data_IF_673493741350
#
_entry.id   IF_673493741350
#
_cell.length_a   1.000
_cell.length_b   1.000
_cell.length_c   1.000
_cell.angle_alpha   90.00
_cell.angle_beta   90.00
_cell.angle_gamma   90.00
#
_symmetry.space_group_name_H-M   'P 1'
#
loop_
_entity.id
_entity.type
_entity.pdbx_description
1 polymer ?
#
# COMPACT_ATOMS: atom_id res chain seq x y z
N UNK A 1 -13.48 5.17 26.54
CA UNK A 1 -14.43 5.74 25.00
C UNK A 1 -13.21 5.77 24.24
N UNK A 2 -13.90 5.23 22.95
CA UNK A 2 -12.74 4.86 22.11
C UNK A 2 -12.35 5.81 21.25
N UNK A 3 -10.97 6.43 20.92
CA UNK A 3 -10.70 7.36 19.96
C UNK A 3 -10.36 6.97 19.20
N UNK A 4 -12.15 6.98 18.17
CA UNK A 4 -11.88 7.14 16.11
C UNK A 4 -11.69 8.07 15.85
N UNK A 5 -10.94 8.19 15.34
CA UNK A 5 -11.34 9.68 14.00
C UNK A 5 -10.12 10.59 14.08
N UNK A 6 -8.37 10.55 14.04
CA UNK A 6 -7.34 11.35 13.85
C UNK A 6 -6.35 10.65 13.09
N UNK A 7 -7.02 10.01 11.99
CA UNK A 7 -6.11 9.18 11.23
C UNK A 7 -5.66 10.96 9.82
N UNK A 8 -4.24 10.75 9.84
CA UNK A 8 -3.30 11.99 9.13
C UNK A 8 -3.55 13.31 9.96
N UNK A 9 -3.23 13.24 11.74
CA UNK A 9 -2.46 14.20 12.31
C UNK A 9 -1.00 14.46 11.90
N UNK A 10 -0.69 13.35 11.68
CA UNK A 10 1.00 13.64 11.57
C UNK A 10 1.50 14.08 9.95
N UNK A 11 0.55 14.22 8.82
CA UNK A 11 1.12 14.95 7.88
C UNK A 11 1.58 16.35 8.16
N UNK A 12 2.30 16.99 7.73
CA UNK A 12 3.46 18.02 7.69
C UNK A 12 2.35 18.81 7.29
N UNK A 13 1.70 19.71 8.35
CA UNK A 13 0.72 20.99 7.32
C UNK A 13 1.04 21.91 6.58
N UNK A 14 2.89 22.28 6.51
CA UNK A 14 3.16 22.65 5.23
C UNK A 14 2.64 21.74 3.99
N UNK A 15 1.90 22.51 3.08
CA UNK A 15 2.19 21.89 1.72
C UNK A 15 3.34 22.38 1.14
N UNK A 16 4.20 21.43 1.44
CA UNK A 16 5.39 20.90 0.16
C UNK A 16 4.65 20.95 -0.97
N UNK A 17 5.27 21.86 -2.30
CA UNK A 17 5.39 21.76 -3.49
C UNK A 17 6.21 20.49 -3.69
N UNK A 18 5.86 19.35 -3.49
CA UNK A 18 6.69 17.80 -4.39
C UNK A 18 6.37 18.06 -5.79
N UNK A 19 7.86 17.95 -6.51
CA UNK A 19 7.97 18.03 -8.08
C UNK A 19 6.98 17.09 -8.55
N UNK A 20 6.27 17.69 -9.98
CA UNK A 20 5.23 16.56 -10.32
C UNK A 20 5.77 15.11 -10.58
N UNK A 21 5.15 13.99 -10.31
CA UNK A 21 5.78 13.07 -10.82
C UNK A 21 5.11 12.98 -12.41
N UNK A 22 6.23 12.80 -13.17
CA UNK A 22 5.74 12.78 -14.70
C UNK A 22 6.17 11.36 -14.97
N UNK A 23 5.16 10.55 -16.32
CA UNK A 23 5.78 9.36 -16.50
C UNK A 23 5.23 8.46 -16.05
N UNK A 24 4.05 8.60 -14.89
CA UNK A 24 3.91 6.96 -13.85
C UNK A 24 3.27 6.14 -14.70
N UNK A 25 2.21 6.73 -15.43
CA UNK A 25 1.58 5.75 -16.77
C UNK A 25 2.60 4.93 -17.52
N UNK A 26 3.65 5.27 -17.89
CA UNK A 26 4.46 4.42 -19.16
C UNK A 26 5.68 4.02 -17.74
N UNK A 27 5.55 3.96 -17.13
CA UNK A 27 6.87 3.23 -15.60
C UNK A 27 6.54 1.97 -15.50
N UNK A 28 7.40 0.92 -15.71
CA UNK A 28 7.42 -0.30 -15.51
C UNK A 28 6.76 -0.79 -14.59
N UNK A 29 4.94 -1.72 -14.48
CA UNK A 29 5.08 -2.07 -13.58
C UNK A 29 6.29 -2.76 -12.63
N UNK A 30 6.09 -2.67 -11.21
CA UNK A 30 6.42 -3.43 -10.42
C UNK A 30 5.61 -4.54 -10.05
N UNK A 31 6.69 -5.56 -9.21
CA UNK A 31 5.60 -6.85 -8.51
C UNK A 31 5.49 -5.91 -6.71
N UNK A 32 4.64 -6.08 -5.58
CA UNK A 32 4.22 -5.76 -4.90
C UNK A 32 5.86 -5.84 -4.14
N UNK A 33 6.61 -7.00 -4.25
CA UNK A 33 7.69 -7.37 -3.49
C UNK A 33 9.29 -6.55 -3.95
N UNK A 34 9.13 -5.86 -5.12
CA UNK A 34 9.97 -5.14 -5.86
C UNK A 34 10.10 -4.08 -5.49
N UNK A 35 8.40 -3.32 -5.17
CA UNK A 35 8.06 -2.11 -4.61
C UNK A 35 8.71 -2.23 -3.72
N UNK A 36 8.71 -3.08 -2.61
CA UNK A 36 9.04 -2.87 -1.26
C UNK A 36 9.99 -3.37 -0.63
N UNK A 37 11.15 -3.46 -1.39
CA UNK A 37 12.61 -4.07 -1.40
C UNK A 37 13.42 -3.45 -0.45
N UNK A 38 13.09 -1.87 -0.86
CA UNK A 38 13.87 -0.81 0.50
C UNK A 38 13.55 -0.55 1.12
N UNK A 39 11.80 -0.58 1.30
CA UNK A 39 11.13 -0.14 2.75
C UNK A 39 11.52 -1.11 3.94
N UNK A 40 12.46 -1.93 3.92
CA UNK A 40 12.62 -2.83 4.91
C UNK A 40 13.83 -2.43 6.44
N UNK A 41 14.29 -1.45 5.53
CA UNK A 41 15.43 -0.64 6.22
C UNK A 41 13.88 0.56 6.87
N UNK A 42 13.13 0.60 7.03
CA UNK A 42 12.22 1.60 7.50
C UNK A 42 11.19 1.18 8.77
N UNK A 43 11.07 -0.49 7.54
CA UNK A 43 9.30 -0.58 8.16
C UNK A 43 9.88 -2.54 8.20
N UNK A 44 10.26 -3.11 9.34
CA UNK A 44 10.89 -4.53 9.39
C UNK A 44 9.55 -5.46 8.84
N UNK A 45 8.58 -5.39 9.26
CA UNK A 45 7.34 -6.21 8.68
C UNK A 45 6.51 -6.31 7.21
N UNK A 46 7.43 -4.84 6.52
CA UNK A 46 6.73 -4.61 5.26
C UNK A 46 6.62 -6.25 4.14
N UNK A 47 7.48 -7.31 3.99
CA UNK A 47 7.08 -8.72 3.43
C UNK A 47 5.62 -9.32 4.47
N UNK A 48 5.98 -8.98 5.93
CA UNK A 48 4.34 -9.65 6.44
C UNK A 48 3.22 -9.33 5.96
N UNK A 49 3.20 -8.06 5.82
CA UNK A 49 1.87 -7.39 4.99
C UNK A 49 1.60 -7.72 3.47
N UNK A 50 3.02 -7.87 2.92
CA UNK A 50 2.34 -8.18 1.28
C UNK A 50 2.03 -9.52 1.43
N UNK A 51 2.72 -10.61 2.08
CA UNK A 51 2.19 -11.93 2.73
C UNK A 51 0.67 -12.39 3.07
N UNK A 52 0.40 -11.32 4.06
CA UNK A 52 -1.30 -11.45 4.34
C UNK A 52 -2.21 -10.42 3.45
N UNK A 53 -1.94 -9.67 2.10
CA UNK A 53 -2.62 -9.25 1.42
C UNK A 53 -2.70 -9.81 0.45
N UNK A 54 -2.09 -10.86 0.37
CA UNK A 54 -1.54 -11.33 -1.12
C UNK A 54 -2.78 -12.95 -0.55
N UNK A 55 -2.69 -13.18 0.59
CA UNK A 55 -3.57 -14.81 0.74
C UNK A 55 -5.39 -13.95 1.00
N UNK A 56 -5.67 -12.87 0.99
CA UNK A 56 -6.65 -12.13 0.80
C UNK A 56 -7.29 -12.18 -0.63
N UNK A 57 -6.41 -12.47 -1.36
CA UNK A 57 -6.63 -11.71 -3.17
C UNK A 57 -6.65 -13.36 -3.91
N UNK A 58 -7.97 -13.48 -4.12
CA UNK A 58 -8.46 -14.63 -5.24
C UNK A 58 -7.68 -14.31 -6.58
N UNK A 59 -7.36 -14.86 -7.60
CA UNK A 59 -6.94 -14.98 -8.92
C UNK A 59 -7.29 -16.63 -9.47
N UNK A 60 -8.39 -16.55 -10.41
CA UNK A 60 -8.98 -15.26 -11.02
C UNK A 60 -9.99 -14.37 -10.19
N UNK A 61 -10.41 -13.19 -10.45
CA UNK A 61 -11.36 -12.29 -9.43
C UNK A 61 -12.22 -11.83 -10.64
N UNK A 62 -13.13 -11.44 -9.94
CA UNK A 62 -14.45 -11.07 -11.18
C UNK A 62 -14.07 -9.35 -11.90
N UNK A 63 -12.70 -9.14 -11.00
CA UNK A 63 -11.95 -7.81 -12.53
C UNK A 63 -10.91 -8.65 -12.93
N UNK A 64 -10.81 -9.79 -12.99
CA UNK A 64 -8.96 -10.38 -13.99
C UNK A 64 -8.29 -9.78 -13.58
N UNK A 65 -8.11 -9.10 -12.41
CA UNK A 65 -7.12 -8.59 -11.75
C UNK A 65 -5.76 -9.91 -11.33
N UNK A 66 -4.41 -9.63 -11.30
CA UNK A 66 -3.47 -10.34 -11.28
C UNK A 66 -3.47 -10.67 -9.10
N UNK A 67 -3.35 -11.18 -8.27
CA UNK A 67 -2.93 -11.28 -7.23
C UNK A 67 -2.05 -10.21 -6.81
N UNK A 68 -1.04 -9.48 -7.27
CA UNK A 68 -0.58 -8.28 -6.77
C UNK A 68 -1.16 -6.78 -6.93
N UNK A 69 -2.10 -6.25 -7.97
CA UNK A 69 -3.10 -5.72 -8.31
C UNK A 69 -4.15 -5.57 -7.01
N UNK A 70 -4.33 -7.04 -7.03
CA UNK A 70 -5.46 -7.45 -5.73
C UNK A 70 -4.93 -7.45 -4.68
N UNK A 71 -3.68 -7.31 -4.35
CA UNK A 71 -3.10 -7.11 -2.91
C UNK A 71 -3.14 -5.34 -3.07
N UNK A 72 -2.68 -4.91 -3.71
CA UNK A 72 -2.16 -3.42 -3.86
C UNK A 72 -3.45 -2.96 -3.35
N UNK A 73 -4.38 -2.97 -4.30
CA UNK A 73 -5.59 -2.38 -3.16
C UNK A 73 -6.10 -2.79 -2.65
N UNK A 74 -6.28 -3.77 -2.24
CA UNK A 74 -6.61 -4.47 -0.41
C UNK A 74 -5.53 -3.65 0.67
N UNK A 75 -4.05 -3.49 0.47
CA UNK A 75 -3.48 -2.88 1.20
C UNK A 75 -4.16 -1.53 1.15
N UNK A 76 -4.68 -1.09 0.12
CA UNK A 76 -5.09 0.29 0.35
C UNK A 76 -6.28 0.95 0.79
N UNK A 77 -6.99 -0.33 0.75
CA UNK A 77 -8.28 0.27 1.43
C UNK A 77 -8.85 -0.65 2.95
N UNK A 78 -7.51 -1.82 2.87
CA UNK A 78 -7.75 -2.50 4.41
C UNK A 78 -7.94 -1.15 5.48
N UNK A 79 -8.35 -1.34 6.42
CA UNK A 79 -9.00 -0.30 8.18
C UNK A 79 -7.86 -1.01 8.58
N UNK A 80 -6.63 -0.84 8.30
CA UNK A 80 -5.99 -0.89 9.96
C UNK A 80 -6.53 -0.54 11.30
N UNK A 81 -7.11 -1.83 11.46
CA UNK A 81 -7.31 -1.79 13.30
C UNK A 81 -6.24 -1.92 14.11
N UNK A 82 -6.34 -0.89 14.75
CA UNK A 82 -4.62 -0.60 15.83
C UNK A 82 -5.35 -1.84 16.64
N UNK A 83 -4.07 -2.84 16.64
CA UNK A 83 -3.70 -3.70 17.95
C UNK A 83 -2.52 -2.91 18.67
#
# INVERSE_FOLDING_TARGET
MSHSGDRFTDIELENKRLPACFGYLTWKLLSLEEAMNELPIFLKETNRFVEKAKKHCTHPNDHNLTKDESAAIYIYTMEMSGD
#
